data_IF_205076185560
#
_entry.id   IF_205076185560
#
_cell.length_a   1.000
_cell.length_b   1.000
_cell.length_c   1.000
_cell.angle_alpha   90.00
_cell.angle_beta   90.00
_cell.angle_gamma   90.00
#
_symmetry.space_group_name_H-M   'P 1'
#
loop_
_entity.id
_entity.type
_entity.pdbx_description
1 polymer ?
#
# COMPACT_ATOMS: atom_id res chain seq x y z
N UNK A 1 -12.30 17.30 6.61
CA UNK A 1 -11.89 16.18 5.66
C UNK A 1 -12.61 16.63 4.54
N UNK A 2 -11.74 16.80 3.43
CA UNK A 2 -11.80 17.31 1.90
C UNK A 2 -11.80 16.27 1.26
N UNK A 3 -12.93 16.16 0.49
CA UNK A 3 -13.20 14.68 -0.32
C UNK A 3 -13.46 15.41 -1.86
N UNK A 4 -12.74 15.26 -2.31
CA UNK A 4 -12.43 15.46 -4.00
C UNK A 4 -12.18 14.45 -4.99
N UNK A 5 -12.36 14.58 -6.34
CA UNK A 5 -11.97 13.50 -7.02
C UNK A 5 -10.90 14.16 -8.33
N UNK A 6 -10.93 15.60 -7.67
CA UNK A 6 -9.93 16.72 -8.94
C UNK A 6 -8.36 16.78 -8.17
N UNK A 7 -7.53 16.16 -8.93
CA UNK A 7 -6.26 15.63 -8.41
C UNK A 7 -5.47 16.68 -8.22
N UNK A 8 -5.69 17.95 -9.32
CA UNK A 8 -5.37 19.46 -9.42
C UNK A 8 -5.22 20.39 -7.53
N UNK A 9 -6.72 19.90 -7.45
CA UNK A 9 -7.58 20.34 -6.09
C UNK A 9 -6.71 19.93 -4.81
N UNK A 10 -6.26 18.34 -5.00
CA UNK A 10 -5.34 17.61 -4.22
C UNK A 10 -4.28 18.08 -4.01
N UNK A 11 -3.70 18.06 -4.85
CA UNK A 11 -2.13 18.47 -4.90
C UNK A 11 -1.83 19.76 -4.65
N UNK A 12 -2.88 21.03 -4.47
CA UNK A 12 -2.48 22.06 -3.79
C UNK A 12 -3.20 22.37 -2.23
N UNK A 13 -4.41 21.74 -2.47
CA UNK A 13 -4.76 21.70 -0.68
C UNK A 13 -4.16 20.69 0.02
N UNK A 14 -4.53 19.80 -0.06
CA UNK A 14 -4.30 18.11 0.72
C UNK A 14 -2.31 18.46 1.06
N UNK A 15 -2.31 18.21 2.60
CA UNK A 15 -0.87 18.11 2.91
C UNK A 15 -0.73 16.94 3.43
N UNK A 16 -1.81 15.91 3.68
CA UNK A 16 -1.74 14.34 3.90
C UNK A 16 -2.76 13.80 2.75
N UNK A 17 -2.73 12.55 3.09
CA UNK A 17 -3.27 11.32 1.67
C UNK A 17 -3.77 10.31 2.64
N UNK A 18 -5.07 10.40 2.94
CA UNK A 18 -5.51 8.64 3.56
C UNK A 18 -6.15 8.20 2.67
N UNK A 19 -4.97 6.77 2.68
CA UNK A 19 -5.63 5.76 1.62
C UNK A 19 -6.56 5.08 2.84
N UNK A 20 -7.63 4.07 1.80
CA UNK A 20 -8.34 3.15 2.83
C UNK A 20 -8.33 2.08 2.07
N UNK A 21 -7.21 0.89 2.28
CA UNK A 21 -7.28 -0.52 1.06
C UNK A 21 -7.48 -1.64 2.52
N UNK A 22 -8.01 -2.62 2.01
CA UNK A 22 -8.14 -3.68 2.72
C UNK A 22 -8.75 -3.56 4.12
N UNK A 23 -9.61 -2.38 4.43
CA UNK A 23 -9.79 -2.34 6.03
C UNK A 23 -8.58 -1.47 6.78
N UNK A 24 -7.56 -1.42 6.29
CA UNK A 24 -6.44 -0.74 7.11
C UNK A 24 -6.40 1.09 6.31
N UNK A 25 -6.47 2.09 7.72
CA UNK A 25 -6.72 3.33 7.20
C UNK A 25 -4.82 3.19 6.92
N UNK A 26 -4.60 4.24 6.27
CA UNK A 26 -2.83 4.19 5.77
C UNK A 26 -2.78 5.86 5.31
N UNK A 27 -2.22 6.96 6.23
CA UNK A 27 -2.06 7.85 5.72
C UNK A 27 -0.41 8.32 5.32
N UNK A 28 -0.53 8.79 4.43
CA UNK A 28 0.55 9.28 3.69
C UNK A 28 1.30 10.84 4.27
N UNK A 29 2.04 11.55 4.64
CA UNK A 29 2.17 12.93 4.38
C UNK A 29 2.78 13.33 2.70
N UNK A 30 1.82 14.20 2.60
CA UNK A 30 2.50 14.92 1.71
C UNK A 30 1.16 15.23 0.51
N UNK A 31 1.31 15.42 -0.88
CA UNK A 31 0.40 15.91 -1.62
C UNK A 31 0.28 14.71 -2.87
N UNK A 32 -0.68 14.81 -3.83
CA UNK A 32 -1.13 13.66 -4.55
C UNK A 32 -0.24 12.67 -5.25
N UNK A 33 0.66 13.19 -5.47
CA UNK A 33 2.32 12.74 -6.55
C UNK A 33 2.85 12.10 -5.43
N UNK A 34 3.35 12.31 -4.36
CA UNK A 34 4.21 11.95 -3.28
C UNK A 34 3.15 10.60 -2.65
N UNK A 35 2.19 10.89 -2.47
CA UNK A 35 1.11 9.30 -1.99
C UNK A 35 0.70 8.59 -3.14
N UNK A 36 1.00 8.87 -4.47
CA UNK A 36 1.14 7.38 -5.92
C UNK A 36 1.97 7.21 -5.50
N UNK A 37 3.42 7.91 -5.38
CA UNK A 37 4.63 7.43 -5.71
C UNK A 37 4.90 6.12 -3.87
N UNK A 38 4.53 6.31 -3.03
CA UNK A 38 4.71 5.87 -1.83
C UNK A 38 3.48 4.70 -1.71
N UNK A 39 2.44 4.72 -1.90
CA UNK A 39 1.33 3.96 -2.78
C UNK A 39 1.89 2.55 -3.13
N UNK A 40 2.63 3.29 -4.89
CA UNK A 40 2.72 1.88 -5.36
C UNK A 40 4.10 1.54 -4.92
N UNK A 41 5.11 2.04 -4.31
CA UNK A 41 6.33 1.54 -3.35
C UNK A 41 5.71 0.65 -2.20
N UNK A 42 4.58 0.86 -1.58
CA UNK A 42 3.85 -0.13 -0.49
C UNK A 42 3.29 -1.40 -1.31
N UNK A 43 2.53 -1.06 -1.85
CA UNK A 43 1.90 -2.06 -2.85
C UNK A 43 3.06 -3.32 -3.42
N UNK A 44 4.17 -2.74 -4.03
CA UNK A 44 5.30 -3.35 -4.83
C UNK A 44 5.75 -4.07 -3.65
N UNK A 45 6.37 -3.77 -2.39
CA UNK A 45 7.01 -4.64 -1.15
C UNK A 45 6.00 -5.55 -0.47
N UNK A 46 4.38 -5.22 -0.42
CA UNK A 46 2.97 -5.88 -0.15
C UNK A 46 3.07 -7.45 -0.87
N UNK A 47 3.40 -7.51 -2.09
CA UNK A 47 3.37 -8.43 -3.34
C UNK A 47 4.81 -9.05 -3.15
N UNK A 48 5.56 -8.35 -2.75
CA UNK A 48 7.34 -9.54 -2.40
C UNK A 48 7.38 -9.89 -1.54
N UNK A 49 6.55 -9.66 -0.40
CA UNK A 49 6.82 -9.97 1.16
C UNK A 49 5.35 -11.46 0.95
N UNK A 50 3.89 -11.00 0.15
CA UNK A 50 3.44 -12.41 -0.11
C UNK A 50 3.59 -13.61 -0.34
N UNK A 51 4.58 -12.87 -1.68
CA UNK A 51 5.84 -14.03 -2.98
C UNK A 51 6.20 -14.82 -1.55
N UNK A 52 7.07 -13.99 -0.69
CA UNK A 52 7.99 -14.88 0.07
C UNK A 52 7.55 -15.63 0.88
N UNK A 53 6.44 -15.03 1.52
CA UNK A 53 5.68 -15.68 2.66
C UNK A 53 4.48 -16.91 1.94
N UNK A 54 4.32 -17.30 0.51
CA UNK A 54 4.33 -18.35 0.15
C UNK A 54 5.31 -19.59 -0.62
N UNK A 55 5.95 -18.98 -0.61
CA UNK A 55 7.45 -19.64 -0.66
C UNK A 55 7.93 -20.45 0.19
N UNK A 56 7.81 -19.43 1.46
CA UNK A 56 8.19 -20.47 3.42
C UNK A 56 7.30 -21.67 3.57
N UNK A 57 5.55 -21.28 3.13
CA UNK A 57 4.61 -22.01 3.86
C UNK A 57 4.98 -23.07 2.85
N UNK A 58 4.78 -23.10 1.53
CA UNK A 58 5.34 -24.33 0.64
C UNK A 58 6.76 -25.30 1.08
N UNK A 59 7.44 -24.80 1.25
CA UNK A 59 8.65 -25.41 2.26
C UNK A 59 8.31 -26.06 3.19
N UNK A 60 8.25 -25.17 4.39
CA UNK A 60 7.44 -26.13 5.15
C UNK A 60 6.39 -27.22 5.37
N UNK A 61 5.01 -26.84 4.49
CA UNK A 61 4.80 -28.23 4.30
C UNK A 61 5.41 -29.04 3.63
N UNK A 62 6.03 -29.04 2.53
CA UNK A 62 7.04 -29.97 2.12
C UNK A 62 7.79 -30.56 3.36
N UNK A 63 8.48 -30.31 4.51
CA UNK A 63 8.96 -30.82 5.27
C UNK A 63 8.35 -31.74 6.55
N UNK A 64 7.29 -30.96 6.54
CA UNK A 64 6.20 -31.96 7.55
C UNK A 64 5.55 -32.89 6.80
N UNK A 65 5.16 -33.23 5.64
CA UNK A 65 4.61 -34.07 4.98
C UNK A 65 5.86 -35.27 4.70
N UNK A 66 6.93 -35.42 5.34
CA UNK A 66 8.33 -36.40 4.79
C UNK A 66 8.69 -36.68 6.57
#
# INVERSE_FOLDING_TARGET
>A
IIISHDRHFLNMVCTHMADLDYGELRVYPGNYDEYMTAATQARERLLADNAKKKAQIADLQSFVSR
#
